data_IF_365019918463
#
_entry.id   IF_365019918463
#
_cell.length_a   1.000
_cell.length_b   1.000
_cell.length_c   1.000
_cell.angle_alpha   90.00
_cell.angle_beta   90.00
_cell.angle_gamma   90.00
#
_symmetry.space_group_name_H-M   'P 1'
#
loop_
_entity.id
_entity.type
_entity.pdbx_description
1 polymer ?
#
# COMPACT_ATOMS: atom_id res chain seq x y z
N UNK A 1 -11.05 3.86 -23.13
CA UNK A 1 -11.50 2.65 -23.00
C UNK A 1 -10.13 2.05 -22.23
N UNK A 2 -8.95 2.62 -22.54
CA UNK A 2 -7.91 1.91 -22.20
C UNK A 2 -7.91 2.05 -20.55
N UNK A 3 -8.66 2.94 -19.88
CA UNK A 3 -8.39 3.39 -18.27
C UNK A 3 -9.83 2.06 -17.69
N UNK A 4 -10.75 1.15 -18.67
CA UNK A 4 -11.06 0.60 -18.20
C UNK A 4 -10.71 -0.83 -18.57
N UNK A 5 -10.33 -0.97 -19.02
CA UNK A 5 -8.85 -2.28 -19.23
C UNK A 5 -8.15 -2.15 -18.07
N UNK A 6 -7.48 -1.54 -17.81
CA UNK A 6 -6.33 -1.25 -16.68
C UNK A 6 -6.83 -2.40 -15.58
N UNK A 7 -5.77 -2.99 -15.13
CA UNK A 7 -6.05 -3.56 -14.03
C UNK A 7 -6.28 -2.58 -12.52
N UNK A 8 -7.06 -2.40 -11.72
CA UNK A 8 -7.35 -2.03 -10.16
C UNK A 8 -6.01 -1.73 -9.56
N UNK A 9 -5.65 -0.59 -9.07
CA UNK A 9 -4.35 -1.11 -8.06
C UNK A 9 -5.00 -1.95 -6.89
N UNK A 10 -3.62 -2.57 -6.40
CA UNK A 10 -3.44 -3.52 -5.68
C UNK A 10 -2.85 -3.63 -4.57
N UNK A 11 -3.20 -3.38 -3.15
CA UNK A 11 -2.46 -3.54 -2.12
C UNK A 11 -2.71 -4.82 -1.61
N UNK A 12 -1.44 -4.53 -0.92
CA UNK A 12 -0.55 -6.20 -0.06
C UNK A 12 -0.82 -5.48 1.01
N UNK A 13 -1.03 -6.27 1.69
CA UNK A 13 -1.13 -5.81 3.29
C UNK A 13 -1.10 -6.76 4.70
N UNK A 14 -0.73 -6.78 5.58
CA UNK A 14 -0.47 -7.40 6.91
C UNK A 14 -1.51 -7.35 7.63
N UNK A 15 -2.58 -8.07 7.35
CA UNK A 15 -3.78 -8.70 8.03
C UNK A 15 -3.39 -8.28 9.56
N UNK A 16 -2.41 -9.18 9.88
CA UNK A 16 -2.28 -9.82 11.15
C UNK A 16 -1.78 -8.56 12.37
N UNK A 17 -1.08 -7.52 11.66
CA UNK A 17 -1.20 -6.77 12.58
C UNK A 17 -2.09 -5.60 12.73
N UNK A 18 -2.65 -4.83 14.32
CA UNK A 18 -3.64 -4.36 14.22
C UNK A 18 -3.85 -2.98 13.61
N UNK A 19 -2.75 -2.30 13.58
CA UNK A 19 -2.73 -0.93 13.06
C UNK A 19 -2.65 -0.88 11.76
N UNK A 20 -1.86 -2.35 11.32
CA UNK A 20 -1.92 -1.83 9.38
C UNK A 20 -3.69 -2.30 9.20
N UNK A 21 -4.02 -3.27 10.26
CA UNK A 21 -5.88 -3.70 9.66
C UNK A 21 -6.72 -2.60 9.52
N UNK A 22 -6.43 -1.83 10.58
CA UNK A 22 -7.42 -0.73 10.83
C UNK A 22 -7.25 0.68 10.22
N UNK A 23 -5.68 0.81 9.52
CA UNK A 23 -5.72 1.59 8.93
C UNK A 23 -6.48 1.13 6.98
N UNK A 24 -5.54 -0.07 6.63
CA UNK A 24 -6.40 -0.57 5.63
C UNK A 24 -8.16 -0.21 5.45
N UNK A 25 -8.53 -0.57 6.41
CA UNK A 25 -10.07 -0.41 6.48
C UNK A 25 -10.47 0.98 6.27
N UNK A 26 -9.92 1.89 6.45
CA UNK A 26 -10.48 3.53 6.57
C UNK A 26 -10.11 3.33 4.80
N UNK A 27 -9.19 3.38 4.08
CA UNK A 27 -8.85 3.08 2.38
C UNK A 27 -10.24 2.35 2.20
N UNK A 28 -10.31 0.99 2.43
CA UNK A 28 -11.65 0.19 1.55
C UNK A 28 -12.56 0.77 1.65
N UNK A 29 -12.77 1.78 2.88
CA UNK A 29 -14.42 2.38 2.53
C UNK A 29 -14.64 3.03 2.01
N UNK A 30 -13.45 3.91 1.28
CA UNK A 30 -13.28 5.09 0.26
C UNK A 30 -12.89 4.79 -0.97
N UNK A 31 -12.72 3.60 -1.04
CA UNK A 31 -11.60 3.52 -2.33
C UNK A 31 -12.70 2.52 -3.45
N UNK A 32 -13.60 1.57 -2.27
CA UNK A 32 -14.55 0.90 -3.25
C UNK A 32 -13.44 -0.06 -4.55
N UNK A 33 -14.20 -0.33 -5.68
CA UNK A 33 -14.02 -1.31 -6.48
C UNK A 33 -12.50 -0.87 -7.54
N UNK A 34 -12.13 0.31 -6.86
CA UNK A 34 -11.00 1.23 -7.45
C UNK A 34 -9.43 0.39 -7.07
N UNK A 35 -9.49 0.04 -6.02
CA UNK A 35 -8.36 -0.92 -5.29
C UNK A 35 -8.78 -2.03 -5.00
N UNK A 36 -7.76 -3.05 -5.06
CA UNK A 36 -7.87 -4.58 -4.59
C UNK A 36 -7.45 -4.30 -3.12
N UNK A 37 -7.62 -5.24 -2.57
CA UNK A 37 -6.56 -5.42 -1.31
C UNK A 37 -6.73 -6.75 -0.99
N UNK A 38 -5.36 -7.76 -0.67
CA UNK A 38 -4.80 -8.88 -0.51
C UNK A 38 -4.30 -8.67 0.80
N UNK A 39 -4.76 -9.79 1.88
CA UNK A 39 -4.04 -10.07 3.29
C UNK A 39 -3.39 -10.88 2.93
N UNK A 40 -2.01 -10.64 3.13
CA UNK A 40 -1.06 -11.71 2.96
C UNK A 40 -0.33 -12.25 4.06
N UNK A 41 -1.10 -11.92 5.35
CA UNK A 41 -1.03 -12.64 6.55
C UNK A 41 -2.45 -13.78 6.53
N UNK A 42 -2.89 -13.83 5.85
CA UNK A 42 -4.26 -14.69 6.22
C UNK A 42 -4.81 -15.26 4.54
N UNK A 43 -4.05 -14.96 3.23
CA UNK A 43 -4.62 -15.71 2.20
C UNK A 43 -3.22 -15.65 0.88
N UNK A 44 -3.79 -16.22 0.58
CA UNK A 44 -2.72 -16.74 -1.07
C UNK A 44 -2.78 -15.35 -2.14
N UNK A 45 -1.83 -14.59 -1.91
CA UNK A 45 -1.75 -13.36 -3.06
C UNK A 45 -0.78 -13.69 -4.23
N UNK A 46 -1.15 -13.97 -5.48
CA UNK A 46 -0.42 -14.71 -6.17
C UNK A 46 0.39 -13.01 -6.82
N UNK A 47 1.76 -12.86 -6.88
CA UNK A 47 2.52 -12.33 -7.61
C UNK A 47 4.17 -12.74 -7.92
N UNK A 48 4.23 -13.10 -8.72
CA UNK A 48 5.54 -13.95 -9.29
C UNK A 48 6.96 -12.91 -8.35
N UNK A 49 6.70 -11.63 -8.18
CA UNK A 49 8.09 -10.81 -7.93
C UNK A 49 7.29 -10.30 -6.37
N UNK A 50 6.58 -11.00 -5.71
CA UNK A 50 6.59 -10.41 -4.67
C UNK A 50 6.30 -11.53 -3.62
N UNK A 51 6.65 -12.44 -2.94
CA UNK A 51 6.82 -13.55 -1.88
C UNK A 51 5.92 -13.03 -0.30
N UNK A 52 5.49 -13.86 0.02
CA UNK A 52 4.56 -14.08 1.18
C UNK A 52 5.61 -13.37 2.34
N UNK A 53 6.88 -13.45 2.43
CA UNK A 53 7.86 -13.47 3.65
C UNK A 53 8.02 -11.49 2.81
N UNK A 54 8.24 -11.26 1.77
CA UNK A 54 8.74 -9.79 1.64
C UNK A 54 7.19 -9.07 2.13
N UNK A 55 6.22 -9.42 1.58
CA UNK A 55 5.01 -8.51 1.55
C UNK A 55 4.33 -8.35 3.15
N UNK A 56 4.91 -8.79 3.81
CA UNK A 56 4.71 -9.17 5.58
C UNK A 56 5.75 -7.87 6.18
N UNK A 57 6.84 -8.37 5.61
CA UNK A 57 7.91 -7.25 5.51
C UNK A 57 7.59 -5.72 5.39
N UNK A 58 7.13 -4.97 4.37
CA UNK A 58 6.55 -4.08 4.23
C UNK A 58 5.37 -3.62 3.66
N UNK A 59 4.64 -2.57 3.29
CA UNK A 59 3.67 -2.70 2.35
C UNK A 59 4.10 -2.47 1.13
N UNK A 60 3.28 -2.91 0.53
CA UNK A 60 3.59 -3.09 -0.79
C UNK A 60 1.83 -2.78 -1.95
N UNK A 61 2.36 -2.04 -3.16
CA UNK A 61 0.77 -1.49 -3.95
C UNK A 61 1.96 -1.88 -5.59
N UNK A 62 0.35 -3.06 -5.90
CA UNK A 62 0.88 -3.26 -7.32
C UNK A 62 0.07 -1.72 -8.05
N UNK A 63 0.92 -0.99 -8.91
CA UNK A 63 0.01 -0.04 -9.66
C UNK A 63 -0.48 -0.54 -11.35
N UNK A 64 -1.41 -0.07 -11.83
CA UNK A 64 -2.17 -0.30 -12.61
C UNK A 64 -0.99 -1.24 -13.90
N UNK A 65 -0.01 -0.64 -14.54
CA UNK A 65 0.57 -0.86 -15.16
C UNK A 65 1.66 -2.02 -14.53
N UNK A 66 1.64 -2.61 -13.67
CA UNK A 66 2.08 -3.81 -12.78
C UNK A 66 3.22 -2.97 -11.92
N UNK A 67 3.74 -2.20 -12.38
CA UNK A 67 4.75 -2.19 -10.93
C UNK A 67 4.52 -2.40 -9.86
N UNK A 68 5.63 -2.98 -9.41
CA UNK A 68 5.64 -2.79 -7.62
C UNK A 68 6.44 -1.92 -6.87
N UNK A 69 5.65 -1.34 -6.18
CA UNK A 69 6.24 -0.45 -5.34
C UNK A 69 5.58 -0.45 -4.17
N UNK A 70 7.03 -0.06 -2.81
CA UNK A 70 6.89 -0.49 -1.31
C UNK A 70 6.97 0.75 -0.69
N UNK A 71 6.88 0.86 0.32
CA UNK A 71 6.94 1.63 1.56
C UNK A 71 6.07 3.28 1.01
N UNK A 72 7.04 4.33 1.20
CA UNK A 72 5.93 5.56 1.43
C UNK A 72 5.55 5.32 -0.04
N UNK A 73 6.58 5.39 -0.71
CA UNK A 73 5.54 5.44 -2.48
C UNK A 73 4.23 5.01 -2.37
N UNK A 74 4.34 3.36 -2.15
CA UNK A 74 2.79 2.82 -1.72
C UNK A 74 2.06 2.76 -1.41
N UNK A 75 2.12 3.82 -0.19
CA UNK A 75 1.17 4.94 0.85
C UNK A 75 0.63 5.95 -0.56
N UNK A 76 1.46 6.51 -0.96
CA UNK A 76 1.11 7.52 -1.87
C UNK A 76 0.18 6.98 -3.18
N UNK A 77 0.51 6.00 -3.43
CA UNK A 77 0.02 5.68 -4.49
C UNK A 77 -1.48 5.28 -4.29
N UNK A 78 -1.47 4.70 -2.78
CA UNK A 78 -2.74 4.31 -2.81
C UNK A 78 -3.72 5.90 -2.35
N UNK A 79 -3.29 6.54 -1.61
CA UNK A 79 -4.00 7.86 -1.67
C UNK A 79 -4.03 8.52 -2.70
N UNK A 80 -3.98 8.93 -3.92
CA UNK A 80 -4.17 8.59 -5.27
C UNK A 80 -5.03 8.22 -5.36
N UNK A 81 -5.27 7.28 -5.29
CA UNK A 81 -6.67 6.71 -5.61
C UNK A 81 -7.55 6.45 -4.95
N UNK A 82 -7.20 7.42 -3.46
CA UNK A 82 -8.28 7.47 -2.72
C UNK A 82 -9.57 9.09 -2.59
N UNK A 83 -10.26 8.80 -2.82
CA UNK A 83 -11.26 10.44 -2.92
C UNK A 83 -11.03 11.52 -1.29
N UNK A 84 -10.30 12.30 -2.25
CA UNK A 84 -9.51 13.97 -0.92
C UNK A 84 -8.61 13.57 -0.75
N UNK A 85 -7.65 12.75 -0.85
CA UNK A 85 -6.68 12.22 -0.58
C UNK A 85 -5.61 12.55 -1.67
N UNK A 86 -5.87 12.73 -2.83
CA UNK A 86 -5.03 12.96 -4.19
C UNK A 86 -3.96 14.65 -4.36
N UNK A 87 -4.50 15.69 -3.31
CA UNK A 87 -3.74 16.70 -3.26
C UNK A 87 -3.00 16.24 -2.32
N UNK A 88 -2.83 16.00 -0.94
CA UNK A 88 -2.15 15.73 -0.42
C UNK A 88 -1.30 14.63 -0.99
N UNK A 89 -1.47 13.64 -1.19
CA UNK A 89 -0.07 13.27 -2.15
C UNK A 89 0.33 13.39 -3.37
N UNK A 90 -0.15 14.39 -3.96
CA UNK A 90 0.69 15.21 -4.78
C UNK A 90 1.72 15.85 -4.14
N UNK A 91 1.22 16.38 -3.19
CA UNK A 91 2.30 17.58 -2.22
C UNK A 91 3.51 16.54 -1.57
N UNK A 92 3.12 15.61 -1.04
CA UNK A 92 4.11 14.70 -0.59
C UNK A 92 4.76 13.82 -1.38
N UNK A 93 4.69 13.70 -2.75
CA UNK A 93 5.10 12.85 -3.66
C UNK A 93 6.93 13.74 -4.32
N UNK A 94 6.89 15.04 -3.24
CA UNK A 94 7.78 15.35 -3.59
C UNK A 94 9.54 14.23 -3.54
N UNK A 95 10.56 14.53 -3.80
CA UNK A 95 11.82 13.18 -3.83
C UNK A 95 12.07 13.35 -2.41
N UNK A 96 12.38 14.50 -1.80
CA UNK A 96 12.87 14.82 -0.83
C UNK A 96 12.63 13.96 0.67
N UNK A 97 10.72 14.37 0.15
CA UNK A 97 9.66 14.24 1.00
C UNK A 97 9.26 12.49 1.15
N UNK A 98 9.75 11.95 -0.07
CA UNK A 98 9.75 10.88 0.09
C UNK A 98 10.71 10.00 0.89
N UNK A 99 11.55 10.42 0.42
CA UNK A 99 12.95 10.02 1.42
C UNK A 99 12.63 10.13 2.73
N UNK A 100 12.33 11.09 3.44
CA UNK A 100 12.01 11.54 5.12
C UNK A 100 10.45 10.60 5.07
N UNK A 101 9.46 10.49 4.71
CA UNK A 101 8.46 9.44 4.83
C UNK A 101 8.91 8.01 5.01
N UNK A 102 9.80 8.14 4.05
CA UNK A 102 10.67 6.45 3.48
C UNK A 102 11.52 5.73 5.01
N UNK A 103 12.13 7.11 5.37
CA UNK A 103 12.89 6.72 6.52
C UNK A 103 11.89 6.83 8.17
N UNK A 104 10.54 7.52 8.01
CA UNK A 104 9.77 7.19 9.11
C UNK A 104 9.07 6.08 9.36
N UNK A 105 8.88 5.17 7.66
CA UNK A 105 8.25 3.97 8.21
C UNK A 105 8.97 3.22 7.99
N UNK A 106 10.31 3.12 7.86
CA UNK A 106 11.30 1.93 8.24
C UNK A 106 11.35 2.01 10.01
N UNK A 107 11.42 3.00 10.65
CA UNK A 107 11.18 3.31 12.17
C UNK A 107 9.71 2.36 12.44
N UNK A 108 8.85 3.30 11.61
CA UNK A 108 7.47 2.16 12.32
C UNK A 108 7.58 0.57 12.05
N UNK A 109 8.58 0.14 11.45
CA UNK A 109 8.67 -1.06 10.74
C UNK A 109 9.21 -1.95 12.16
N UNK A 110 10.59 -1.25 12.47
CA UNK A 110 11.27 -1.55 13.86
C UNK A 110 10.15 -1.47 15.20
N UNK A 111 8.95 -0.74 15.40
CA UNK A 111 8.62 -0.45 16.33
C UNK A 111 7.35 -1.01 16.35
N UNK A 112 7.11 -1.92 14.97
CA UNK A 112 5.39 -2.85 14.68
C UNK A 112 6.26 -4.21 15.61
N UNK A 113 7.33 -4.84 15.61
CA UNK A 113 7.80 -5.53 16.37
C UNK A 113 7.09 -6.14 17.66
N UNK A 114 7.15 -5.09 17.99
CA UNK A 114 6.62 -4.74 19.41
C UNK A 114 4.88 -5.56 19.74
N UNK A 115 4.01 -5.06 18.96
CA UNK A 115 3.00 -5.43 18.69
C UNK A 115 2.49 -7.01 17.96
N UNK A 116 3.13 -6.62 16.93
CA UNK A 116 3.13 -7.60 15.94
C UNK A 116 2.87 -9.20 16.36
#
# INVERSE_FOLDING_TARGET
MAAKMQSPLTVYYDGACPVCRREIGFYQKRTGGAVRYCDVAAEVCPAPDLDREQALRRFHVRMPDGALVSGAAAFLALWRATPGFRLPASLLSAPPVVAVLDVAYAGFLRLRRLWR
#
